data_IF_381652395330
#
_entry.id   IF_381652395330
#
_cell.length_a   1.000
_cell.length_b   1.000
_cell.length_c   1.000
_cell.angle_alpha   90.00
_cell.angle_beta   90.00
_cell.angle_gamma   90.00
#
_symmetry.space_group_name_H-M   'P 1'
#
loop_
_entity.id
_entity.type
_entity.pdbx_description
1 polymer ?
#
# COMPACT_ATOMS: atom_id res chain seq x y z
N UNK A 1 -0.02 23.50 -16.41
CA UNK A 1 -1.84 22.41 -16.39
C UNK A 1 -1.07 21.38 -15.84
N UNK A 2 0.12 20.75 -16.33
CA UNK A 2 0.96 19.43 -16.19
C UNK A 2 1.14 19.43 -15.11
N UNK A 3 1.98 20.44 -14.76
CA UNK A 3 2.62 20.79 -13.05
C UNK A 3 1.66 20.46 -11.71
N UNK A 4 0.59 21.66 -12.75
CA UNK A 4 -0.55 21.32 -11.02
C UNK A 4 -1.46 19.78 -11.15
N UNK A 5 -1.40 19.49 -12.75
CA UNK A 5 -1.84 17.53 -12.11
C UNK A 5 -1.36 17.07 -11.87
N UNK A 6 0.09 17.17 -11.83
CA UNK A 6 1.40 16.13 -10.89
C UNK A 6 1.05 16.32 -9.74
N UNK A 7 1.39 17.59 -9.19
CA UNK A 7 0.95 18.41 -7.85
C UNK A 7 0.03 17.79 -6.96
N UNK A 8 -1.50 17.85 -8.07
CA UNK A 8 -2.32 17.35 -7.33
C UNK A 8 -2.23 15.57 -6.93
N UNK A 9 -2.00 14.56 -7.94
CA UNK A 9 -1.85 13.83 -8.15
C UNK A 9 -0.52 13.36 -6.73
N UNK A 10 0.41 14.00 -6.75
CA UNK A 10 1.04 13.69 -5.28
C UNK A 10 0.88 14.11 -4.30
N UNK A 11 -0.37 15.00 -3.99
CA UNK A 11 -0.90 15.26 -2.82
C UNK A 11 -1.77 14.09 -2.76
N UNK A 12 -2.95 13.75 -3.59
CA UNK A 12 -3.76 12.74 -3.46
C UNK A 12 -3.55 11.02 -2.95
N UNK A 13 -2.05 11.10 -4.13
CA UNK A 13 -0.99 10.14 -2.92
C UNK A 13 -0.87 9.83 -1.71
N UNK A 14 -0.50 11.07 -1.42
CA UNK A 14 0.41 11.38 -0.08
C UNK A 14 -0.70 11.32 1.00
N UNK A 15 -2.00 11.39 0.68
CA UNK A 15 -3.61 11.67 1.64
C UNK A 15 -3.73 9.51 1.38
N UNK A 16 -3.76 9.21 0.35
CA UNK A 16 -3.44 7.55 1.15
C UNK A 16 -3.00 7.00 1.46
N UNK A 17 -1.66 7.40 0.88
CA UNK A 17 -0.62 6.58 2.26
C UNK A 17 -0.97 6.88 3.57
N UNK A 18 -1.18 8.05 4.03
CA UNK A 18 -1.48 8.38 5.50
C UNK A 18 -2.87 7.83 5.82
N UNK A 19 -4.00 8.00 5.15
CA UNK A 19 -4.93 6.94 4.95
C UNK A 19 -4.23 5.34 5.37
N UNK A 20 -3.78 4.97 4.97
CA UNK A 20 -2.97 3.46 4.53
C UNK A 20 -2.17 3.50 6.14
N UNK A 21 -1.66 4.26 6.45
CA UNK A 21 -0.73 4.90 8.11
C UNK A 21 -1.69 3.90 9.01
N UNK A 22 -2.79 4.94 9.19
CA UNK A 22 -3.39 4.92 10.29
C UNK A 22 -4.68 4.11 10.49
N UNK A 23 -5.04 3.22 9.21
CA UNK A 23 -5.60 1.89 9.42
C UNK A 23 -4.57 0.94 9.76
N UNK A 24 -3.35 0.63 9.37
CA UNK A 24 -2.69 -0.54 9.24
C UNK A 24 -1.77 -0.32 10.69
N UNK A 25 -1.30 1.16 11.22
CA UNK A 25 -0.88 0.86 12.52
C UNK A 25 -2.09 0.68 13.79
N UNK A 26 -3.00 1.18 13.31
CA UNK A 26 -4.34 0.72 14.37
C UNK A 26 -4.52 -0.51 14.36
N UNK A 27 -4.69 -1.17 13.44
CA UNK A 27 -5.08 -2.06 13.52
C UNK A 27 -4.04 -3.34 13.94
N UNK A 28 -2.63 -3.26 13.62
CA UNK A 28 -1.25 -3.37 14.38
C UNK A 28 -1.27 -3.07 15.81
N UNK A 29 -1.52 -2.23 16.01
CA UNK A 29 -1.84 -2.36 18.09
C UNK A 29 -2.58 -2.88 18.30
N UNK A 30 -4.15 -2.96 17.99
CA UNK A 30 -4.80 -4.18 18.03
C UNK A 30 -4.77 -5.31 18.30
N UNK A 31 -3.65 -5.76 16.74
CA UNK A 31 -3.45 -7.40 17.09
C UNK A 31 -2.21 -7.44 18.14
N UNK A 32 -1.54 -6.63 18.29
CA UNK A 32 -0.27 -6.79 19.13
C UNK A 32 -0.57 -7.12 20.60
N UNK A 33 -1.50 -6.08 21.05
CA UNK A 33 -2.06 -5.89 22.32
C UNK A 33 -3.03 -7.14 22.49
N UNK A 34 -3.95 -7.86 21.48
CA UNK A 34 -4.86 -8.53 21.83
C UNK A 34 -3.75 -9.73 22.11
N UNK A 35 -2.82 -10.17 21.49
CA UNK A 35 -1.94 -11.12 21.77
C UNK A 35 -1.08 -11.34 23.13
N UNK A 36 -0.63 -9.69 23.44
CA UNK A 36 -0.18 -9.57 24.77
C UNK A 36 -1.43 -10.66 25.85
N UNK A 37 -1.88 -10.22 25.96
CA UNK A 37 -3.14 -10.51 26.95
C UNK A 37 -3.29 -11.98 26.65
N UNK A 38 -3.71 -12.17 25.54
CA UNK A 38 -3.77 -14.13 25.57
C UNK A 38 -2.61 -14.97 26.03
N UNK A 39 -1.73 -14.32 25.44
CA UNK A 39 0.02 -14.65 25.90
C UNK A 39 -0.35 -14.71 27.50
N UNK A 40 -0.60 -13.72 28.23
CA UNK A 40 -0.28 -13.53 29.76
C UNK A 40 -1.32 -13.71 30.46
N UNK A 41 -2.98 -14.27 29.52
CA UNK A 41 -4.34 -14.01 30.48
C UNK A 41 -4.16 -12.99 30.66
N UNK A 42 -4.45 -11.63 30.87
CA UNK A 42 -4.42 -10.12 31.29
C UNK A 42 -5.45 -9.45 30.52
N UNK A 43 -6.19 -8.74 30.83
CA UNK A 43 -6.70 -7.30 30.21
C UNK A 43 -5.96 -6.28 29.94
N UNK A 44 -4.71 -5.89 30.56
CA UNK A 44 -3.96 -4.50 30.39
C UNK A 44 -3.56 -4.05 29.04
N UNK A 45 -3.69 -5.15 28.00
CA UNK A 45 -3.31 -4.60 26.85
C UNK A 45 -4.62 -3.49 26.22
N UNK A 46 -5.53 -4.43 26.14
CA UNK A 46 -6.97 -3.98 25.83
C UNK A 46 -6.98 -2.31 27.06
N UNK A 47 -6.73 -2.13 28.45
CA UNK A 47 -7.00 -0.65 28.74
C UNK A 47 -5.82 -0.29 28.13
N UNK A 48 -4.71 -0.66 28.36
CA UNK A 48 -3.89 0.29 27.50
C UNK A 48 -4.12 0.79 25.74
N UNK A 49 -4.53 -0.18 24.88
CA UNK A 49 -5.35 0.48 23.99
C UNK A 49 -6.20 2.00 23.81
N UNK A 50 -7.08 1.53 24.67
CA UNK A 50 -8.03 2.59 24.34
C UNK A 50 -7.16 4.13 25.36
N UNK A 51 -6.49 3.86 26.07
CA UNK A 51 -6.11 4.99 27.27
C UNK A 51 -5.01 5.64 25.86
N UNK A 52 -4.14 4.78 25.10
CA UNK A 52 -3.23 5.38 24.41
C UNK A 52 -3.25 5.45 23.04
N UNK A 53 -3.63 4.06 22.76
CA UNK A 53 -3.97 4.12 20.90
C UNK A 53 -4.98 4.86 20.64
N UNK A 54 -6.93 4.52 20.87
CA UNK A 54 -7.51 5.33 20.81
C UNK A 54 -7.77 6.44 21.30
N UNK A 55 -7.05 7.22 22.06
CA UNK A 55 -7.32 8.89 22.10
C UNK A 55 -6.40 9.53 21.31
N UNK A 56 -5.33 8.76 20.58
CA UNK A 56 -4.00 9.61 20.19
C UNK A 56 -4.16 10.04 18.54
N UNK A 57 -3.89 11.33 18.35
CA UNK A 57 -4.33 11.94 17.38
C UNK A 57 -4.26 11.45 15.88
N UNK A 58 -3.07 10.81 15.54
CA UNK A 58 -3.34 9.61 14.53
C UNK A 58 -4.70 8.91 14.66
N UNK A 59 -5.55 8.28 15.29
CA UNK A 59 -6.56 7.38 15.56
C UNK A 59 -7.86 8.69 15.29
N UNK A 60 -7.84 9.83 16.16
CA UNK A 60 -9.09 10.24 16.66
C UNK A 60 -9.55 11.37 15.19
N UNK A 61 -8.55 12.12 14.69
CA UNK A 61 -8.32 12.83 13.27
C UNK A 61 -8.84 11.95 12.25
N UNK A 62 -10.49 12.55 12.03
CA UNK A 62 -11.14 12.00 10.65
C UNK A 62 -11.23 12.34 9.48
N UNK A 63 -10.47 13.86 9.80
CA UNK A 63 -10.47 14.59 8.56
C UNK A 63 -9.85 14.30 7.20
N UNK A 64 -8.81 13.13 7.01
CA UNK A 64 -8.49 12.59 5.99
C UNK A 64 -9.16 12.07 4.27
N UNK A 65 -10.88 11.54 5.62
CA UNK A 65 -11.52 11.45 4.82
C UNK A 65 -12.38 12.59 3.56
N UNK A 66 -12.17 13.71 4.44
CA UNK A 66 -13.01 14.87 3.89
C UNK A 66 -11.83 15.30 3.14
N UNK A 67 -10.51 14.90 3.31
CA UNK A 67 -9.52 16.18 2.25
C UNK A 67 -9.43 15.09 0.84
N UNK A 68 -9.26 13.71 0.93
CA UNK A 68 -9.55 13.07 -0.14
C UNK A 68 -10.53 13.52 -1.05
N UNK A 69 -11.77 13.33 -0.65
CA UNK A 69 -13.10 13.59 -1.14
C UNK A 69 -13.28 15.77 -1.77
N UNK A 70 -12.65 16.40 -1.11
CA UNK A 70 -12.57 17.46 -1.49
C UNK A 70 -11.51 17.57 -2.56
N UNK A 71 -10.18 16.96 -2.67
CA UNK A 71 -9.26 16.82 -3.83
C UNK A 71 -9.85 15.76 -4.41
N UNK A 72 -10.62 15.07 -4.86
CA UNK A 72 -11.15 14.40 -5.76
C UNK A 72 -12.24 15.14 -6.88
N UNK A 73 -13.22 15.85 -6.08
CA UNK A 73 -14.07 16.75 -6.57
C UNK A 73 -13.47 18.17 -7.28
N UNK A 74 -12.32 18.76 -6.31
CA UNK A 74 -11.48 19.28 -7.25
C UNK A 74 -11.02 19.21 -8.45
N UNK A 75 -10.22 17.97 -8.69
CA UNK A 75 -9.51 18.01 -9.76
C UNK A 75 -10.47 17.19 -10.69
N UNK A 76 -11.33 16.56 -9.80
CA UNK A 76 -12.71 16.06 -11.38
C UNK A 76 -12.87 17.29 -12.12
N UNK A 77 -13.14 18.17 -11.16
CA UNK A 77 -14.34 19.91 -11.83
C UNK A 77 -13.05 20.24 -12.37
N UNK A 78 -12.54 20.79 -11.45
CA UNK A 78 -11.65 21.76 -12.51
C UNK A 78 -10.30 21.90 -13.47
N UNK A 79 -9.80 20.42 -13.06
CA UNK A 79 -8.78 19.95 -14.37
C UNK A 79 -9.17 18.86 -14.98
N UNK A 80 -10.26 17.86 -14.73
CA UNK A 80 -10.78 17.19 -16.26
C UNK A 80 -12.00 17.18 -16.36
N UNK A 81 -12.78 18.84 -16.11
CA UNK A 81 -13.56 19.08 -16.83
C UNK A 81 -14.67 18.48 -16.57
N UNK A 82 -15.00 17.95 -15.62
CA UNK A 82 -16.27 17.17 -15.07
C UNK A 82 -16.43 15.04 -14.87
N UNK A 83 -15.55 15.23 -15.93
CA UNK A 83 -15.13 13.47 -16.32
C UNK A 83 -14.66 12.50 -15.14
N UNK A 84 -15.66 12.00 -14.58
CA UNK A 84 -14.83 11.14 -13.05
C UNK A 84 -14.26 9.96 -13.48
N UNK A 85 -14.45 9.47 -14.56
CA UNK A 85 -13.64 8.33 -14.64
C UNK A 85 -12.44 8.76 -15.25
N UNK A 86 -11.96 9.52 -16.17
CA UNK A 86 -10.91 9.76 -16.37
C UNK A 86 -9.80 10.47 -15.37
N UNK A 87 -10.39 11.57 -14.55
CA UNK A 87 -9.75 12.25 -12.93
C UNK A 87 -9.59 10.69 -12.63
N UNK A 88 -10.57 9.71 -12.03
CA UNK A 88 -10.27 8.99 -11.42
C UNK A 88 -9.00 7.90 -11.88
N UNK A 89 -9.01 7.90 -13.28
CA UNK A 89 -7.80 6.96 -13.74
C UNK A 89 -6.31 7.62 -13.87
N UNK A 90 -6.43 8.82 -13.49
CA UNK A 90 -5.53 9.69 -13.23
C UNK A 90 -4.60 10.33 -11.99
N UNK A 91 -5.75 9.62 -11.04
CA UNK A 91 -5.64 9.75 -9.69
C UNK A 91 -5.32 8.36 -8.77
N UNK A 92 -5.69 7.17 -10.03
CA UNK A 92 -5.35 6.11 -9.51
C UNK A 92 -3.76 5.79 -9.00
N UNK A 93 -3.76 5.64 -8.02
CA UNK A 93 -1.98 4.93 -7.67
C UNK A 93 -2.03 3.76 -8.44
N UNK A 94 -0.98 3.61 -9.18
CA UNK A 94 -0.20 2.65 -9.34
C UNK A 94 -0.10 1.13 -8.29
N UNK A 95 -0.71 0.11 -7.88
CA UNK A 95 -0.47 -0.85 -7.12
C UNK A 95 0.84 -0.43 -6.51
N UNK A 96 1.09 -0.31 -5.53
CA UNK A 96 1.91 -0.55 -4.84
C UNK A 96 3.35 -1.64 -4.68
N UNK A 97 2.71 -2.91 -5.38
CA UNK A 97 4.05 -3.88 -5.65
C UNK A 97 4.12 -3.65 -7.04
N UNK A 98 5.49 -3.25 -7.63
CA UNK A 98 6.46 -3.66 -8.79
C UNK A 98 5.58 -4.73 -8.93
N UNK A 99 4.97 -3.84 -10.65
CA UNK A 99 4.39 -4.85 -11.30
C UNK A 99 5.54 -5.92 -12.03
N UNK A 100 5.95 -6.67 -11.62
CA UNK A 100 6.82 -7.96 -12.11
C UNK A 100 6.55 -7.86 -13.51
N UNK A 101 7.11 -7.43 -14.36
CA UNK A 101 7.74 -7.28 -15.92
C UNK A 101 7.51 -8.87 -16.07
N UNK A 102 6.46 -9.42 -17.16
CA UNK A 102 6.26 -10.80 -17.68
C UNK A 102 7.41 -11.04 -18.34
N UNK A 103 8.34 -9.73 -18.56
CA UNK A 103 9.97 -10.37 -19.40
C UNK A 103 10.91 -10.71 -18.43
N UNK A 104 10.61 -10.46 -16.92
CA UNK A 104 11.43 -10.77 -15.92
C UNK A 104 11.24 -12.15 -15.77
N UNK A 105 10.05 -12.52 -15.50
CA UNK A 105 9.73 -13.78 -15.44
C UNK A 105 9.94 -15.09 -16.38
N UNK A 106 9.62 -14.41 -17.72
CA UNK A 106 10.26 -15.20 -19.11
C UNK A 106 12.34 -15.34 -18.86
N UNK A 107 12.96 -14.20 -18.47
CA UNK A 107 13.98 -14.59 -18.25
C UNK A 107 14.84 -15.29 -17.49
N UNK A 108 14.15 -15.06 -16.29
CA UNK A 108 14.24 -15.90 -14.95
C UNK A 108 13.91 -17.57 -15.64
N UNK A 109 13.16 -18.00 -16.21
CA UNK A 109 12.97 -19.16 -16.75
C UNK A 109 13.68 -19.72 -17.14
N UNK A 110 14.15 -18.99 -18.32
CA UNK A 110 14.87 -19.72 -19.87
C UNK A 110 15.89 -20.07 -18.72
N UNK A 111 16.58 -19.22 -18.20
CA UNK A 111 17.85 -19.08 -17.70
C UNK A 111 17.65 -20.22 -16.29
N UNK A 112 17.40 -20.64 -16.18
CA UNK A 112 17.43 -21.54 -14.46
C UNK A 112 17.09 -22.71 -15.58
N UNK A 113 16.03 -22.78 -16.52
CA UNK A 113 15.88 -24.16 -17.45
C UNK A 113 17.49 -24.75 -17.79
N UNK A 114 18.49 -23.45 -18.84
CA UNK A 114 19.80 -23.69 -19.66
C UNK A 114 20.43 -24.17 -18.38
N UNK A 115 20.17 -23.57 -16.87
CA UNK A 115 21.23 -23.80 -15.76
C UNK A 115 21.07 -25.21 -15.71
N UNK A 116 19.62 -26.20 -15.30
CA UNK A 116 19.79 -27.20 -14.75
C UNK A 116 19.82 -28.10 -16.27
N UNK A 117 19.78 -27.83 -17.75
CA UNK A 117 20.39 -28.95 -18.24
C UNK A 117 21.70 -28.74 -18.65
N UNK A 118 22.36 -27.61 -18.33
CA UNK A 118 23.89 -27.76 -18.55
C UNK A 118 24.63 -28.73 -17.47
N UNK A 119 23.79 -28.11 -16.04
CA UNK A 119 24.35 -29.23 -15.08
C UNK A 119 24.03 -31.12 -14.99
N UNK A 120 23.08 -31.21 -15.89
CA UNK A 120 23.09 -32.24 -16.40
C UNK A 120 23.69 -32.71 -17.54
N UNK A 121 24.25 -32.16 -17.82
CA UNK A 121 25.50 -32.10 -19.28
C UNK A 121 26.19 -32.84 -18.76
N UNK A 122 27.34 -31.74 -17.73
CA UNK A 122 28.14 -31.63 -16.88
C UNK A 122 28.19 -32.77 -15.89
N UNK A 123 27.46 -33.66 -15.41
CA UNK A 123 27.24 -34.57 -14.44
C UNK A 123 27.69 -36.05 -15.03
N UNK A 124 26.72 -36.21 -16.52
CA UNK A 124 26.87 -37.13 -17.93
C UNK A 124 28.11 -36.86 -17.84
N UNK A 125 28.75 -36.12 -18.42
CA UNK A 125 30.21 -35.70 -19.16
C UNK A 125 31.10 -35.89 -18.03
N UNK A 126 30.98 -36.64 -16.91
CA UNK A 126 32.07 -36.55 -15.71
C UNK A 126 31.77 -38.11 -15.55
N UNK A 127 31.30 -38.94 -15.63
CA UNK A 127 30.87 -40.28 -15.86
C UNK A 127 31.16 -41.01 -16.71
#
# INVERSE_FOLDING_TARGET
>A
MQEIKLAFSEFYLSLILLQNYQNLNFTGFRKILKKHDKLLSLDLGAKWRIEHVESSHFYTNKDIDKLIRETETAFTQELEGGDRQRAMKRLRVPPLGEQQSPWTTFKVGLFSGALIVLLISVVLSAQ
#
